data_IF_583259039304
#
_entry.id   IF_583259039304
#
_cell.length_a   1.000
_cell.length_b   1.000
_cell.length_c   1.000
_cell.angle_alpha   90.00
_cell.angle_beta   90.00
_cell.angle_gamma   90.00
#
_symmetry.space_group_name_H-M   'P 1'
#
loop_
_entity.id
_entity.type
_entity.pdbx_description
1 polymer ?
#
# COMPACT_ATOMS: atom_id res chain seq x y z
N UNK A 1 -5.49 10.00 16.71
CA UNK A 1 -5.72 8.94 15.64
C UNK A 1 -7.34 9.17 15.63
N UNK A 2 -7.94 10.12 16.51
CA UNK A 2 -9.20 10.26 16.17
C UNK A 2 -9.45 11.84 15.30
N UNK A 3 -8.30 12.85 15.11
CA UNK A 3 -7.89 13.51 14.26
C UNK A 3 -7.92 13.38 12.82
N UNK A 4 -7.51 11.92 12.52
CA UNK A 4 -6.78 11.47 11.26
C UNK A 4 -8.90 10.91 10.59
N UNK A 5 -9.43 10.49 12.08
CA UNK A 5 -10.75 10.43 11.45
C UNK A 5 -11.94 11.84 11.69
N UNK A 6 -11.77 12.64 11.82
CA UNK A 6 -12.38 14.01 12.19
C UNK A 6 -12.50 14.81 10.83
N UNK A 7 -13.59 15.94 10.99
CA UNK A 7 -13.91 16.78 10.22
C UNK A 7 -14.35 16.57 9.19
N UNK A 8 -15.47 15.17 8.84
CA UNK A 8 -16.31 14.78 7.80
C UNK A 8 -15.71 14.29 6.47
N UNK A 9 -13.89 14.14 7.01
CA UNK A 9 -13.02 13.59 5.53
C UNK A 9 -13.35 11.98 5.66
N UNK A 10 -13.52 11.58 4.45
CA UNK A 10 -12.96 10.03 4.57
C UNK A 10 -11.81 9.70 4.05
N UNK A 11 -11.20 8.97 4.47
CA UNK A 11 -9.75 8.53 4.94
C UNK A 11 -9.52 7.27 4.43
N UNK A 12 -9.55 6.37 3.81
CA UNK A 12 -9.42 4.99 3.72
C UNK A 12 -8.56 4.54 4.88
N UNK A 13 -9.19 2.86 5.26
CA UNK A 13 -8.20 2.49 6.44
C UNK A 13 -8.81 2.39 7.69
N UNK A 14 -9.24 4.28 7.86
CA UNK A 14 -9.73 4.70 9.28
C UNK A 14 -11.26 4.64 9.24
N UNK A 15 -11.79 4.19 10.59
CA UNK A 15 -12.96 4.98 10.55
C UNK A 15 -13.54 4.54 12.08
N UNK A 16 -14.55 5.77 12.20
CA UNK A 16 -15.06 6.40 13.74
C UNK A 16 -16.80 5.12 13.43
N UNK A 17 -15.98 3.96 14.65
CA UNK A 17 -17.61 3.29 15.10
C UNK A 17 -17.91 3.67 16.58
N UNK A 18 -18.78 3.53 16.70
CA UNK A 18 -19.24 3.56 18.44
C UNK A 18 -19.45 1.75 18.94
N UNK A 19 -19.85 1.80 20.11
CA UNK A 19 -19.31 0.12 20.79
C UNK A 19 -20.42 -0.56 20.64
N UNK A 20 -21.87 0.23 20.54
CA UNK A 20 -23.14 -0.38 20.01
C UNK A 20 -22.91 -1.06 18.53
N UNK A 21 -22.06 -0.51 17.86
CA UNK A 21 -22.21 -1.34 16.92
C UNK A 21 -21.33 -2.33 16.42
N UNK A 22 -20.43 -2.21 17.18
CA UNK A 22 -19.77 -3.90 17.58
C UNK A 22 -20.56 -5.47 17.70
N UNK A 23 -21.76 -4.56 18.43
CA UNK A 23 -22.88 -5.46 18.50
C UNK A 23 -23.71 -5.78 17.78
N UNK A 24 -23.65 -5.31 16.37
CA UNK A 24 -24.45 -5.08 15.11
C UNK A 24 -24.02 -6.94 14.32
N UNK A 25 -24.61 -7.57 13.87
CA UNK A 25 -24.48 -8.70 13.33
C UNK A 25 -24.04 -8.36 11.58
N UNK A 26 -24.31 -6.85 11.75
CA UNK A 26 -23.53 -6.26 10.50
C UNK A 26 -22.48 -5.58 10.43
N UNK A 27 -21.78 -5.95 11.91
CA UNK A 27 -20.47 -4.91 12.36
C UNK A 27 -19.24 -5.70 11.03
N UNK A 28 -18.59 -4.36 10.50
CA UNK A 28 -18.05 -4.48 9.15
C UNK A 28 -18.61 -5.39 8.54
N UNK A 29 -19.54 -5.88 8.00
CA UNK A 29 -19.92 -7.41 7.32
C UNK A 29 -18.52 -7.25 5.82
N UNK A 30 -18.82 -6.29 5.30
CA UNK A 30 -17.94 -6.13 3.99
C UNK A 30 -16.21 -6.45 4.26
N UNK A 31 -15.64 -5.83 4.93
CA UNK A 31 -14.66 -6.38 5.51
C UNK A 31 -14.43 -7.67 5.73
N UNK A 32 -15.18 -8.72 6.50
CA UNK A 32 -15.11 -9.80 7.14
C UNK A 32 -15.34 -9.78 8.78
N UNK A 33 -15.94 -8.58 9.09
CA UNK A 33 -16.51 -8.27 10.47
C UNK A 33 -15.58 -8.47 11.36
N UNK A 34 -15.93 -9.04 12.81
CA UNK A 34 -14.90 -9.83 14.01
C UNK A 34 -13.50 -10.25 13.39
N UNK A 35 -13.74 -11.06 12.19
CA UNK A 35 -12.54 -11.94 12.08
C UNK A 35 -11.39 -11.17 11.38
N UNK A 36 -11.53 -9.54 11.06
CA UNK A 36 -10.50 -8.31 10.97
C UNK A 36 -10.06 -7.78 11.74
N UNK A 37 -10.86 -7.64 13.45
CA UNK A 37 -10.32 -7.27 14.70
C UNK A 37 -9.35 -8.13 15.39
N UNK A 38 -7.91 -7.42 15.79
CA UNK A 38 -6.94 -8.03 16.57
C UNK A 38 -6.90 -7.60 17.12
N UNK A 39 -6.96 -6.10 18.00
CA UNK A 39 -6.82 -5.80 18.90
C UNK A 39 -7.93 -5.04 19.44
N UNK A 40 -8.06 -4.89 21.06
CA UNK A 40 -8.80 -4.16 21.36
C UNK A 40 -8.84 -4.02 23.01
N UNK A 41 -8.64 -2.70 23.81
CA UNK A 41 -8.77 -2.64 24.58
C UNK A 41 -9.92 -3.58 26.02
N UNK A 42 -8.95 -4.25 27.11
CA UNK A 42 -10.28 -4.76 27.85
C UNK A 42 -11.43 -4.37 27.91
N UNK A 43 -11.19 -3.84 28.41
CA UNK A 43 -12.78 -2.73 28.98
C UNK A 43 -13.88 -2.61 27.57
N UNK A 44 -13.32 -2.76 26.24
CA UNK A 44 -14.21 -2.83 25.15
C UNK A 44 -14.36 -4.38 24.80
N UNK A 45 -13.37 -4.92 24.82
CA UNK A 45 -13.79 -6.52 24.99
C UNK A 45 -14.62 -7.20 26.08
N UNK A 46 -14.36 -6.93 27.18
CA UNK A 46 -15.34 -7.09 28.31
C UNK A 46 -17.08 -6.55 27.64
N UNK A 47 -16.96 -5.83 27.46
CA UNK A 47 -18.48 -5.24 27.21
C UNK A 47 -19.42 -5.81 25.69
N UNK A 48 -18.12 -5.86 24.83
CA UNK A 48 -18.68 -6.88 23.83
C UNK A 48 -18.72 -8.37 23.47
N UNK A 49 -18.20 -9.04 24.98
CA UNK A 49 -17.56 -9.82 24.55
C UNK A 49 -18.92 -11.17 24.20
N UNK A 50 -20.02 -11.24 24.78
CA UNK A 50 -21.47 -11.46 24.48
C UNK A 50 -21.67 -11.90 22.94
N UNK A 51 -21.02 -10.94 22.42
CA UNK A 51 -21.45 -10.58 20.64
C UNK A 51 -20.21 -11.13 19.70
N UNK A 52 -19.24 -11.28 20.48
CA UNK A 52 -17.90 -11.84 19.78
C UNK A 52 -18.10 -13.01 19.50
N UNK A 53 -18.06 -13.72 18.32
CA UNK A 53 -18.24 -15.06 17.83
C UNK A 53 -17.12 -16.31 19.00
N UNK A 54 -17.66 -17.06 19.37
CA UNK A 54 -16.60 -17.47 21.04
C UNK A 54 -15.18 -17.75 19.95
N UNK A 55 -14.96 -18.34 18.91
CA UNK A 55 -14.39 -19.09 18.29
C UNK A 55 -12.94 -18.05 18.28
N UNK A 56 -13.09 -16.57 18.17
CA UNK A 56 -12.39 -15.46 17.81
C UNK A 56 -11.88 -14.27 19.29
N UNK A 57 -13.00 -14.56 20.04
CA UNK A 57 -12.95 -13.79 21.80
C UNK A 57 -11.35 -14.39 21.96
N UNK A 58 -10.49 -15.32 22.15
CA UNK A 58 -9.54 -15.57 22.88
C UNK A 58 -8.26 -15.16 21.81
N UNK A 59 -8.86 -15.33 20.33
CA UNK A 59 -7.50 -14.89 19.68
C UNK A 59 -7.36 -13.37 19.03
N UNK A 60 -8.49 -12.48 19.89
CA UNK A 60 -8.03 -11.04 20.03
C UNK A 60 -7.16 -10.19 20.92
N UNK A 61 -5.94 -9.86 20.59
CA UNK A 61 -5.01 -9.11 21.82
C UNK A 61 -5.44 -8.32 22.70
N UNK A 62 -4.92 -7.96 23.94
CA UNK A 62 -5.75 -6.68 24.32
C UNK A 62 -4.55 -6.03 24.50
N UNK A 63 -4.29 -4.74 25.65
CA UNK A 63 -3.17 -4.22 25.87
C UNK A 63 -1.96 -5.02 26.95
N UNK A 64 -2.62 -6.42 27.73
CA UNK A 64 -2.05 -7.11 28.46
C UNK A 64 -1.06 -7.80 27.85
N UNK A 65 -1.23 -8.20 27.03
CA UNK A 65 -0.51 -9.34 25.67
C UNK A 65 -0.07 -8.35 24.74
N UNK A 66 -0.53 -6.99 24.10
CA UNK A 66 0.69 -6.92 22.99
C UNK A 66 0.33 -5.48 23.10
N UNK A 67 1.72 -4.72 23.87
CA UNK A 67 1.57 -3.23 23.32
C UNK A 67 2.23 -2.81 22.38
N UNK A 68 3.19 -3.57 21.41
CA UNK A 68 4.25 -3.27 20.31
C UNK A 68 3.68 -4.14 18.95
N UNK A 69 4.03 -3.67 18.12
CA UNK A 69 3.55 -4.80 16.47
C UNK A 69 3.99 -5.93 16.32
N UNK A 70 5.28 -5.73 16.84
CA UNK A 70 5.91 -7.12 16.56
C UNK A 70 5.65 -8.38 17.69
N UNK A 71 5.32 -7.93 19.32
CA UNK A 71 4.53 -8.76 20.04
C UNK A 71 3.06 -8.96 19.90
N UNK A 72 2.56 -8.24 18.60
CA UNK A 72 0.88 -8.58 18.40
C UNK A 72 1.00 -9.50 17.27
N UNK A 73 2.35 -9.27 16.15
CA UNK A 73 2.17 -10.23 15.35
C UNK A 73 2.75 -11.68 15.90
N UNK A 74 3.63 -12.10 16.54
CA UNK A 74 3.94 -13.02 17.33
C UNK A 74 2.63 -13.89 17.57
N UNK A 75 1.70 -12.82 18.92
CA UNK A 75 0.13 -13.48 19.75
C UNK A 75 -0.34 -13.49 18.43
N UNK A 76 -0.60 -12.86 17.68
CA UNK A 76 -1.81 -13.42 16.16
C UNK A 76 -1.33 -14.91 15.64
N UNK A 77 0.16 -15.03 15.06
CA UNK A 77 0.43 -16.31 14.44
C UNK A 77 0.81 -17.26 16.07
N UNK A 78 0.64 -17.56 16.79
CA UNK A 78 0.53 -18.50 18.57
C UNK A 78 -0.65 -19.08 17.80
N UNK A 79 -2.30 -17.62 18.42
CA UNK A 79 -3.67 -18.16 18.72
C UNK A 79 -4.13 -18.02 17.40
N UNK A 80 -3.22 -18.52 16.02
CA UNK A 80 -3.58 -18.44 15.03
C UNK A 80 -5.19 -17.93 14.47
N UNK A 81 -4.96 -16.86 14.73
CA UNK A 81 -5.83 -15.77 14.38
C UNK A 81 -6.25 -16.06 12.28
N UNK A 82 -7.67 -15.85 12.20
CA UNK A 82 -8.09 -15.80 10.30
C UNK A 82 -7.06 -14.77 9.66
N UNK A 83 -6.77 -13.84 10.32
CA UNK A 83 -5.84 -12.67 9.65
C UNK A 83 -4.50 -13.25 8.94
N UNK A 84 -3.79 -14.65 9.95
CA UNK A 84 -2.37 -14.64 9.25
C UNK A 84 -2.84 -15.59 7.85
N UNK A 85 -3.59 -16.10 7.89
CA UNK A 85 -4.14 -16.80 6.52
C UNK A 85 -3.49 -16.06 5.75
N UNK A 86 -4.69 -15.01 5.60
CA UNK A 86 -4.49 -13.58 4.58
C UNK A 86 -3.62 -13.06 4.37
N UNK A 87 -2.25 -13.09 5.39
CA UNK A 87 -0.81 -12.75 5.15
C UNK A 87 -0.23 -13.54 4.10
N UNK A 88 -0.28 -14.60 4.22
CA UNK A 88 0.58 -15.16 3.33
C UNK A 88 -0.67 -15.39 1.91
N UNK A 89 -2.00 -15.44 1.85
CA UNK A 89 -2.68 -15.10 0.28
C UNK A 89 -2.14 -13.88 -0.29
N UNK A 90 -2.20 -12.67 0.89
CA UNK A 90 -1.23 -11.56 0.13
C UNK A 90 -0.14 -11.28 -0.12
N UNK A 91 0.84 -12.44 0.82
CA UNK A 91 2.20 -12.48 0.17
C UNK A 91 2.03 -13.13 -1.32
N UNK A 92 1.68 -13.83 -1.41
CA UNK A 92 1.77 -15.26 -2.42
C UNK A 92 0.51 -14.54 -3.99
N UNK A 93 0.20 -13.69 -3.59
CA UNK A 93 -0.77 -12.85 -4.66
C UNK A 93 0.27 -11.15 -4.87
N UNK A 94 1.10 -10.71 -4.23
CA UNK A 94 2.23 -9.51 -4.39
C UNK A 94 3.01 -10.52 -4.94
N UNK A 95 3.45 -11.81 -4.59
CA UNK A 95 4.46 -12.31 -5.47
C UNK A 95 4.41 -12.43 -6.85
N UNK A 96 2.62 -13.30 -6.88
CA UNK A 96 2.34 -13.57 -8.65
C UNK A 96 2.29 -11.94 -9.22
N UNK A 97 1.79 -11.07 -8.79
CA UNK A 97 1.86 -9.66 -9.21
C UNK A 97 3.40 -9.05 -9.57
N UNK A 98 4.05 -9.37 -8.93
CA UNK A 98 5.74 -8.42 -8.76
C UNK A 98 6.30 -10.03 -10.00
N UNK A 99 5.63 -11.18 -10.27
CA UNK A 99 6.35 -11.96 -11.62
C UNK A 99 5.62 -11.80 -12.72
N UNK A 100 4.46 -11.86 -12.89
CA UNK A 100 3.36 -11.39 -13.51
C UNK A 100 4.04 -9.76 -14.26
N UNK A 101 4.32 -8.56 -13.44
CA UNK A 101 5.31 -7.88 -14.01
C UNK A 101 6.53 -7.71 -14.48
N UNK A 102 6.89 -8.84 -14.66
CA UNK A 102 8.86 -9.30 -15.04
C UNK A 102 8.37 -10.41 -15.37
N UNK A 103 8.29 -10.89 -16.47
CA UNK A 103 9.14 -10.66 -17.95
C UNK A 103 7.87 -10.83 -18.92
N UNK A 104 7.62 -9.75 -19.42
CA UNK A 104 7.42 -10.38 -21.33
C UNK A 104 7.84 -8.75 -22.17
N UNK A 105 9.30 -8.19 -21.96
CA UNK A 105 10.01 -7.93 -22.71
C UNK A 105 11.32 -8.09 -22.90
N UNK A 106 11.78 -9.36 -23.50
CA UNK A 106 12.65 -9.90 -24.89
C UNK A 106 13.03 -11.56 -24.93
N UNK A 107 11.65 -11.32 -25.57
CA UNK A 107 12.68 -12.53 -26.86
C UNK A 107 11.11 -12.91 -27.37
N UNK A 108 11.29 -12.07 -29.12
CA UNK A 108 10.75 -12.64 -30.34
C UNK A 108 11.64 -11.63 -31.33
N UNK A 109 12.99 -11.64 -31.95
CA UNK A 109 13.04 -11.34 -32.90
C UNK A 109 12.20 -11.42 -34.65
N UNK A 110 11.71 -10.29 -34.98
CA UNK A 110 11.15 -10.13 -36.35
C UNK A 110 11.91 -8.84 -36.89
N UNK A 111 12.91 -8.84 -38.37
CA UNK A 111 13.28 -7.99 -38.37
C UNK A 111 12.23 -7.68 -39.48
N UNK A 112 11.20 -6.33 -39.55
CA UNK A 112 10.44 -5.92 -40.63
C UNK A 112 10.71 -4.44 -41.14
N UNK A 113 11.78 -4.39 -41.87
CA UNK A 113 11.86 -3.38 -42.53
C UNK A 113 10.67 -2.70 -43.80
N UNK A 114 10.53 -1.97 -43.78
CA UNK A 114 9.70 -1.13 -44.32
C UNK A 114 9.88 0.75 -43.83
N UNK A 115 10.87 1.32 -44.64
CA UNK A 115 11.15 2.77 -44.63
C UNK A 115 10.08 3.91 -44.76
N UNK A 116 10.63 4.77 -44.31
CA UNK A 116 11.59 5.98 -44.44
C UNK A 116 11.73 6.66 -43.05
N UNK A 117 12.96 6.34 -42.09
CA UNK A 117 13.74 7.66 -41.50
C UNK A 117 13.32 9.08 -41.81
N UNK A 118 12.99 9.53 -40.39
CA UNK A 118 13.01 11.06 -40.16
C UNK A 118 12.87 11.20 -38.60
N UNK A 119 14.60 11.64 -38.09
CA UNK A 119 14.28 12.15 -36.53
C UNK A 119 13.95 13.51 -36.55
N UNK A 120 12.62 13.83 -36.31
CA UNK A 120 12.81 15.15 -35.58
C UNK A 120 14.05 15.61 -34.88
N UNK A 121 15.36 15.89 -34.57
CA UNK A 121 16.36 16.79 -33.91
C UNK A 121 15.51 17.87 -33.96
N UNK A 122 15.46 18.64 -33.28
CA UNK A 122 14.97 19.96 -32.41
C UNK A 122 16.29 20.15 -31.81
N UNK A 123 17.16 21.48 -32.48
CA UNK A 123 18.02 22.00 -31.45
C UNK A 123 19.18 22.00 -30.94
N UNK A 124 19.82 20.39 -30.53
CA UNK A 124 21.51 20.22 -30.23
C UNK A 124 21.74 20.20 -28.55
N UNK A 125 20.80 20.02 -28.14
CA UNK A 125 20.79 20.25 -26.74
C UNK A 125 20.36 19.15 -25.66
N UNK A 126 20.56 17.83 -25.39
CA UNK A 126 19.52 16.49 -24.84
C UNK A 126 19.51 16.88 -23.24
N UNK A 127 18.85 17.65 -22.29
CA UNK A 127 18.72 17.57 -20.76
C UNK A 127 17.98 16.51 -20.16
N UNK A 128 18.65 15.41 -19.70
CA UNK A 128 17.80 14.42 -19.22
C UNK A 128 18.51 14.35 -17.47
N UNK A 129 16.96 15.08 -16.35
CA UNK A 129 17.73 15.00 -15.21
C UNK A 129 16.64 13.70 -14.82
N UNK A 130 17.10 12.93 -13.44
CA UNK A 130 16.25 12.00 -13.20
C UNK A 130 16.69 12.41 -11.87
N UNK A 131 15.84 12.23 -10.50
CA UNK A 131 15.66 12.33 -9.33
C UNK A 131 17.02 13.78 -8.76
N UNK A 132 16.93 14.89 -8.89
CA UNK A 132 17.44 15.51 -8.54
C UNK A 132 16.73 16.88 -8.11
N UNK A 133 17.63 17.46 -7.23
CA UNK A 133 17.01 18.56 -6.91
C UNK A 133 17.99 20.24 -7.11
N UNK A 134 17.66 20.73 -7.46
CA UNK A 134 19.16 21.82 -8.20
C UNK A 134 18.29 23.38 -7.52
N UNK A 135 19.63 23.85 -7.06
CA UNK A 135 18.95 25.41 -6.07
C UNK A 135 19.92 26.32 -6.98
N UNK A 136 19.63 27.14 -7.69
CA UNK A 136 20.62 27.99 -8.47
C UNK A 136 19.50 29.28 -8.96
N UNK A 137 20.78 30.78 -8.47
CA UNK A 137 19.99 32.14 -8.63
C UNK A 137 19.50 32.41 -10.02
N UNK A 138 20.26 32.17 -10.86
CA UNK A 138 20.08 32.76 -12.32
C UNK A 138 20.90 30.95 -13.42
N UNK A 139 20.00 30.71 -13.98
CA UNK A 139 20.69 29.60 -15.06
C UNK A 139 20.19 30.33 -16.67
N UNK A 140 21.25 30.15 -17.68
CA UNK A 140 21.32 30.61 -18.59
C UNK A 140 21.85 29.32 -19.83
N UNK A 141 21.51 28.87 -21.10
CA UNK A 141 21.58 28.09 -21.38
C UNK A 141 21.69 28.31 -22.98
N UNK A 142 23.34 28.31 -23.40
CA UNK A 142 23.47 28.61 -24.84
C UNK A 142 23.90 27.68 -25.71
N UNK A 143 23.19 27.36 -26.89
CA UNK A 143 24.19 26.79 -27.76
C UNK A 143 25.16 27.40 -28.70
N UNK A 144 25.73 26.67 -28.69
CA UNK A 144 27.38 27.25 -29.32
C UNK A 144 26.79 27.08 -31.29
N UNK A 145 26.85 27.94 -31.89
CA UNK A 145 26.98 28.73 -32.57
C UNK A 145 28.29 28.44 -33.50
N UNK A 146 28.58 27.02 -34.36
CA UNK A 146 30.11 27.25 -35.25
C UNK A 146 29.60 27.87 -36.10
N UNK A 147 30.06 28.76 -36.44
CA UNK A 147 30.75 29.58 -37.48
C UNK A 147 31.67 28.40 -38.69
N UNK A 148 30.86 28.47 -39.92
CA UNK A 148 31.83 27.60 -40.75
C UNK A 148 32.03 29.05 -41.86
N UNK A 149 33.19 29.52 -41.69
CA UNK A 149 33.45 30.45 -42.84
C UNK A 149 33.80 29.61 -44.03
N UNK A 150 33.38 30.33 -45.17
CA UNK A 150 33.44 30.07 -46.35
C UNK A 150 35.20 30.57 -46.91
#
# INVERSE_FOLDING_TARGET
MADSAAGGRQVDGFHGISIEYMRSPKFLQADGGYKRVVWMPKEVKERVKDFIPKELVDKIATEEDAKTIDELKAFLKEHNHPVVERWKAMEEEAKKAVEEAAPEEVSEMIPVATAPTLPITAGGVKIILKNARIFAKKVIIQSMKREKKG
#
